data_IF_423449049628
#
_entry.id   IF_423449049628
#
_cell.length_a   1.000
_cell.length_b   1.000
_cell.length_c   1.000
_cell.angle_alpha   90.00
_cell.angle_beta   90.00
_cell.angle_gamma   90.00
#
_symmetry.space_group_name_H-M   'P 1'
#
loop_
_entity.id
_entity.type
_entity.pdbx_description
1 polymer ?
#
# COMPACT_ATOMS: atom_id res chain seq x y z
N UNK A 1 0.62 8.19 18.25
CA UNK A 1 0.32 8.50 16.91
C UNK A 1 -1.12 7.77 16.93
N UNK A 2 -2.49 8.06 16.20
CA UNK A 2 -3.48 7.72 15.70
C UNK A 2 -3.39 6.31 14.64
N UNK A 3 -4.27 5.35 14.71
CA UNK A 3 -4.00 4.24 13.77
C UNK A 3 -3.80 4.41 12.68
N UNK A 4 -4.64 5.44 11.99
CA UNK A 4 -3.71 5.76 10.81
C UNK A 4 -2.13 6.31 10.59
N UNK A 5 -1.90 7.10 11.20
CA UNK A 5 -0.65 6.73 11.76
C UNK A 5 0.59 6.05 11.67
N UNK A 6 0.31 5.48 12.25
CA UNK A 6 0.49 3.56 13.09
C UNK A 6 0.40 2.53 11.18
N UNK A 7 -0.74 2.76 10.79
CA UNK A 7 -0.63 2.80 9.50
C UNK A 7 -0.32 3.02 8.55
N UNK A 8 0.35 4.14 8.60
CA UNK A 8 1.23 4.78 7.46
C UNK A 8 2.39 4.35 7.44
N UNK A 9 2.73 4.53 8.75
CA UNK A 9 4.54 3.91 8.92
C UNK A 9 4.55 2.77 8.81
N UNK A 10 3.90 1.92 8.92
CA UNK A 10 4.28 0.64 8.62
C UNK A 10 4.02 0.12 7.25
N UNK A 11 3.06 0.66 6.35
CA UNK A 11 3.46 0.75 5.09
C UNK A 11 4.60 1.30 4.17
N UNK A 12 4.81 3.06 4.69
CA UNK A 12 5.99 3.39 4.22
C UNK A 12 7.46 2.89 4.57
N UNK A 13 7.43 2.53 5.34
CA UNK A 13 8.82 1.50 6.31
C UNK A 13 8.93 0.13 5.90
N UNK A 14 8.15 -0.64 5.58
CA UNK A 14 7.62 -1.53 4.23
C UNK A 14 8.03 -2.84 5.75
N UNK A 15 7.01 -2.85 6.98
CA UNK A 15 7.19 -2.95 8.42
C UNK A 15 5.99 -4.05 8.22
N UNK A 16 5.84 -5.26 8.46
CA UNK A 16 5.14 -6.38 8.70
C UNK A 16 3.72 -5.94 8.79
N UNK A 17 2.92 -6.00 7.59
CA UNK A 17 1.24 -5.58 8.42
C UNK A 17 0.77 -6.95 9.33
N UNK A 18 1.23 -8.16 9.64
CA UNK A 18 0.47 -9.46 10.51
C UNK A 18 0.74 -8.19 11.43
N UNK A 19 1.91 -7.80 12.00
CA UNK A 19 2.97 -6.84 13.51
C UNK A 19 1.59 -6.01 13.07
N UNK A 20 1.73 -5.14 12.20
CA UNK A 20 0.01 -4.39 12.48
C UNK A 20 -1.11 -4.76 12.67
N UNK A 21 -1.69 -6.12 12.26
CA UNK A 21 -2.82 -6.53 12.73
C UNK A 21 -2.61 -7.19 14.97
N UNK A 22 -1.53 -7.00 14.83
CA UNK A 22 -1.34 -6.95 16.42
C UNK A 22 -1.45 -5.75 17.35
N UNK A 23 -0.66 -4.76 16.79
CA UNK A 23 -0.41 -3.30 17.30
C UNK A 23 -1.76 -2.89 17.54
N UNK A 24 -2.48 -3.05 16.24
CA UNK A 24 -4.08 -1.94 16.60
C UNK A 24 -5.45 -2.93 17.28
N UNK A 25 -4.82 -4.18 17.79
CA UNK A 25 -6.22 -4.68 18.71
C UNK A 25 -5.67 -3.99 19.88
N UNK A 26 -4.82 -2.91 20.43
CA UNK A 26 -5.03 -2.21 21.73
C UNK A 26 -5.21 -0.69 21.41
N UNK A 27 -6.00 -0.28 20.25
CA UNK A 27 -6.20 0.90 19.87
C UNK A 27 -7.65 0.48 19.43
N UNK A 28 -8.86 1.63 19.78
CA UNK A 28 -9.96 1.97 19.92
C UNK A 28 -10.25 2.87 19.24
N UNK A 29 -9.74 2.40 17.73
CA UNK A 29 -10.02 3.34 16.26
C UNK A 29 -10.24 2.19 15.15
N UNK A 30 -11.71 2.50 14.32
CA UNK A 30 -11.91 1.54 13.30
C UNK A 30 -10.83 1.67 11.96
N UNK A 31 -10.42 0.96 11.69
CA UNK A 31 -9.13 0.55 10.66
C UNK A 31 -9.71 0.60 9.18
N UNK A 32 -9.79 1.20 8.43
CA UNK A 32 -10.28 0.67 6.70
C UNK A 32 -10.17 -0.29 6.18
N UNK A 33 -9.19 -1.21 6.67
CA UNK A 33 -8.78 -2.60 6.19
C UNK A 33 -9.18 -4.31 7.53
N UNK A 34 -10.17 -4.90 7.39
CA UNK A 34 -9.97 -5.92 8.60
C UNK A 34 -8.62 -6.72 8.48
N UNK A 35 -8.97 -7.38 9.02
CA UNK A 35 -7.71 -8.78 9.47
C UNK A 35 -7.20 -9.45 8.13
N UNK A 36 -8.19 -9.90 8.10
CA UNK A 36 -8.40 -10.53 6.64
C UNK A 36 -7.36 -10.40 5.82
N UNK A 37 -7.72 -9.00 4.89
CA UNK A 37 -7.80 -8.30 4.39
C UNK A 37 -5.92 -7.73 4.19
N UNK A 38 -5.64 -7.38 5.63
CA UNK A 38 -4.08 -7.00 6.23
C UNK A 38 -3.11 -8.26 5.49
N UNK A 39 -3.83 -9.14 6.14
CA UNK A 39 -3.12 -10.71 6.04
C UNK A 39 -3.13 -10.83 4.37
N UNK A 40 -3.87 -10.84 3.80
CA UNK A 40 -3.96 -11.59 2.68
C UNK A 40 -2.69 -9.91 1.53
N UNK A 41 -2.93 -8.78 1.97
CA UNK A 41 -2.26 -7.78 1.12
C UNK A 41 -0.35 -8.26 1.79
N UNK A 42 -0.20 -8.65 2.89
CA UNK A 42 1.11 -9.19 3.21
C UNK A 42 1.63 -10.52 2.44
N UNK A 43 0.57 -11.15 2.28
CA UNK A 43 1.04 -12.71 0.80
C UNK A 43 1.38 -12.14 0.08
N UNK A 44 0.39 -11.23 -0.42
CA UNK A 44 0.31 -10.73 -1.76
C UNK A 44 1.76 -10.27 -2.07
N UNK A 45 2.66 -9.39 -1.03
CA UNK A 45 3.75 -8.47 -1.23
C UNK A 45 4.66 -9.33 -1.09
N UNK A 46 4.54 -10.23 0.17
CA UNK A 46 6.13 -11.37 0.34
C UNK A 46 5.96 -12.37 -1.40
N UNK A 47 4.82 -12.47 -1.85
CA UNK A 47 4.81 -13.46 -3.39
C UNK A 47 5.26 -12.66 -4.55
N UNK A 48 4.59 -10.86 -4.62
CA UNK A 48 5.32 -10.21 -5.41
C UNK A 48 6.99 -9.90 -5.20
N UNK A 49 7.09 -9.78 -3.75
CA UNK A 49 9.10 -9.54 -4.00
C UNK A 49 9.60 -10.69 -4.54
N UNK A 50 8.68 -12.10 -4.26
CA UNK A 50 9.92 -13.11 -5.33
C UNK A 50 9.40 -13.34 -6.34
N UNK A 51 8.14 -12.99 -6.73
CA UNK A 51 7.90 -13.40 -8.81
C UNK A 51 8.52 -12.44 -9.08
N UNK A 52 7.94 -11.15 -8.83
CA UNK A 52 8.24 -9.86 -9.73
C UNK A 52 9.09 -8.75 -8.76
N UNK A 53 10.29 -9.21 -8.27
CA UNK A 53 11.00 -8.04 -7.47
C UNK A 53 11.08 -6.90 -8.08
N UNK A 54 10.99 -6.64 -8.81
CA UNK A 54 11.78 -4.95 -10.18
C UNK A 54 10.09 -4.45 -9.58
N UNK A 55 8.94 -5.18 -9.53
CA UNK A 55 7.23 -4.72 -9.75
C UNK A 55 7.35 -4.30 -8.13
N UNK A 56 7.81 -4.82 -7.09
CA UNK A 56 7.38 -4.93 -5.58
C UNK A 56 8.31 -3.41 -5.62
N UNK A 57 9.86 -3.41 -6.05
CA UNK A 57 10.59 -2.40 -5.54
C UNK A 57 9.81 -0.62 -6.09
N UNK A 58 9.59 -1.26 -7.35
CA UNK A 58 8.77 -0.53 -8.10
C UNK A 58 7.48 0.57 -7.44
N UNK A 59 6.64 -0.59 -6.66
CA UNK A 59 5.48 -0.31 -6.44
C UNK A 59 5.92 0.68 -5.43
N UNK A 60 7.00 0.61 -4.46
CA UNK A 60 7.46 0.83 -2.74
C UNK A 60 8.07 2.38 -3.64
N UNK A 61 8.75 2.48 -4.37
CA UNK A 61 9.26 3.74 -5.24
C UNK A 61 8.39 4.82 -5.69
N UNK A 62 7.48 4.08 -5.80
CA UNK A 62 6.10 5.36 -6.78
C UNK A 62 5.66 5.82 -5.51
N UNK A 63 4.73 4.93 -4.59
CA UNK A 63 4.73 5.65 -3.01
C UNK A 63 5.73 6.70 -2.68
N UNK A 64 6.26 6.49 -2.63
CA UNK A 64 7.64 7.53 -1.63
C UNK A 64 7.80 8.77 -2.24
N UNK A 65 7.32 8.32 -3.58
CA UNK A 65 7.56 9.48 -4.64
C UNK A 65 6.63 10.65 -4.90
N UNK A 66 4.92 9.62 -4.60
CA UNK A 66 3.74 10.14 -4.14
C UNK A 66 3.63 11.34 -2.85
N UNK A 67 4.39 10.21 -1.52
CA UNK A 67 4.30 10.89 -0.37
C UNK A 67 5.26 11.90 0.01
N UNK A 68 6.55 12.58 -0.88
CA UNK A 68 7.72 12.94 -0.98
C UNK A 68 6.88 14.49 -1.70
N UNK A 69 6.24 14.09 -2.70
CA UNK A 69 5.77 15.46 -3.56
C UNK A 69 3.93 16.18 -2.78
N UNK A 70 3.97 15.18 -1.73
CA UNK A 70 2.24 15.68 -1.35
C UNK A 70 2.65 16.23 0.13
N UNK A 71 3.77 16.49 0.76
CA UNK A 71 4.12 16.90 1.97
C UNK A 71 3.80 15.84 3.26
N UNK A 72 3.56 14.83 3.20
CA UNK A 72 3.55 13.63 4.17
C UNK A 72 1.89 13.86 4.50
N UNK A 73 0.90 14.75 3.94
CA UNK A 73 -0.38 15.21 4.17
C UNK A 73 -1.40 14.15 3.86
N UNK A 74 -1.36 13.02 3.13
CA UNK A 74 -2.30 12.11 2.45
C UNK A 74 -2.52 10.80 3.02
N UNK A 75 -2.89 10.66 3.98
CA UNK A 75 -3.30 9.22 4.90
C UNK A 75 -3.69 8.15 3.64
N UNK A 76 -4.37 8.99 2.31
CA UNK A 76 -5.20 7.94 1.38
C UNK A 76 -4.01 7.69 0.82
N UNK A 77 -2.91 7.61 0.23
CA UNK A 77 -1.94 7.00 0.04
C UNK A 77 -1.17 5.61 -0.12
N UNK A 78 -1.24 5.36 1.48
CA UNK A 78 -0.74 4.20 1.91
C UNK A 78 -2.29 2.89 1.78
N UNK A 79 -3.56 3.17 1.52
CA UNK A 79 -4.56 3.02 2.04
C UNK A 79 -4.59 2.42 0.45
N UNK A 80 -4.42 3.66 -0.74
CA UNK A 80 -4.38 3.13 -2.32
C UNK A 80 -3.49 2.11 -2.65
N UNK A 81 -2.59 2.07 -1.73
CA UNK A 81 -1.59 1.35 -2.16
C UNK A 81 -1.26 0.12 -1.83
N UNK A 82 -2.35 -0.26 -0.79
CA UNK A 82 -2.42 -1.47 -0.24
C UNK A 82 -3.99 -2.00 -1.27
N UNK A 83 -4.72 -1.20 -1.50
CA UNK A 83 -5.53 -1.26 -2.51
C UNK A 83 -5.13 -2.13 -3.46
N UNK A 84 -4.62 -1.58 -4.64
CA UNK A 84 -3.86 -1.48 -5.24
C UNK A 84 -2.65 -3.28 -5.07
N UNK A 85 -2.18 -3.52 -4.05
CA UNK A 85 -1.98 -5.19 -3.67
C UNK A 85 -2.23 -5.70 -3.51
N UNK A 86 -4.16 -5.83 -3.26
CA UNK A 86 -5.24 -6.60 -2.93
C UNK A 86 -5.37 -7.16 -4.30
N UNK A 87 -5.56 -6.21 -5.65
CA UNK A 87 -5.95 -6.25 -6.55
C UNK A 87 -5.16 -7.36 -6.89
N UNK A 88 -3.72 -6.84 -6.77
CA UNK A 88 -2.68 -8.34 -7.68
C UNK A 88 -2.79 -9.54 -7.34
N UNK A 89 -3.25 -10.28 -8.41
CA UNK A 89 -3.39 -12.12 -8.22
C UNK A 89 -4.80 -12.06 -7.64
N UNK A 90 -5.98 -11.24 -7.66
CA UNK A 90 -7.40 -11.17 -8.01
C UNK A 90 -7.99 -10.74 -9.14
N UNK A 91 -7.81 -12.00 -9.93
CA UNK A 91 -9.14 -12.15 -11.68
C UNK A 91 -7.54 -11.87 -12.75
N UNK A 92 -8.09 -11.29 -13.72
CA UNK A 92 -7.24 -11.35 -15.02
C UNK A 92 -6.25 -10.52 -14.87
N UNK A 93 -5.77 -9.68 -13.83
CA UNK A 93 -4.49 -8.36 -14.04
C UNK A 93 -3.48 -9.01 -13.19
N UNK A 94 -2.72 -9.31 -14.53
CA UNK A 94 -0.88 -9.13 -13.91
C UNK A 94 -0.78 -8.18 -12.78
N UNK A 95 0.21 -8.70 -11.59
CA UNK A 95 1.00 -7.47 -11.11
C UNK A 95 1.17 -6.11 -11.93
N UNK A 96 2.00 -6.49 -12.84
CA UNK A 96 2.88 -5.85 -13.93
C UNK A 96 1.61 -4.75 -14.35
N UNK A 97 0.61 -4.67 -14.85
CA UNK A 97 -0.72 -4.49 -15.05
C UNK A 97 -1.38 -3.38 -14.45
N UNK A 98 -1.31 -3.83 -12.80
CA UNK A 98 -1.66 -3.21 -11.69
C UNK A 98 -0.66 -2.30 -11.46
N UNK A 99 0.74 -2.61 -11.53
CA UNK A 99 1.79 -1.56 -11.49
C UNK A 99 1.88 -0.32 -12.30
N UNK A 100 1.50 -0.55 -13.32
CA UNK A 100 1.42 0.39 -14.51
C UNK A 100 0.25 1.42 -14.86
N UNK A 101 -0.98 0.91 -14.07
CA UNK A 101 -2.42 1.40 -14.08
C UNK A 101 -2.04 2.41 -12.64
N UNK A 102 -1.22 2.20 -11.45
CA UNK A 102 -0.90 2.41 -10.30
C UNK A 102 0.38 3.64 -10.82
N UNK A 103 1.29 3.70 -11.49
CA UNK A 103 2.10 4.46 -12.00
C UNK A 103 1.20 5.89 -12.42
N UNK A 104 0.11 5.72 -13.41
CA UNK A 104 -0.31 6.30 -14.25
C UNK A 104 -1.24 7.01 -13.07
N UNK A 105 -1.87 6.78 -11.67
CA UNK A 105 -2.27 7.79 -10.54
C UNK A 105 -1.17 8.88 -10.44
N UNK A 106 0.17 8.67 -10.79
CA UNK A 106 1.26 10.07 -10.66
C UNK A 106 0.78 10.64 -11.67
N UNK A 107 0.40 10.63 -12.54
CA UNK A 107 0.30 10.97 -13.88
C UNK A 107 -0.96 11.93 -14.13
N UNK A 108 -1.98 11.32 -13.37
CA UNK A 108 -2.86 12.51 -13.21
C UNK A 108 -3.29 13.20 -12.40
N UNK A 109 -2.89 13.56 -11.24
CA UNK A 109 -2.70 13.76 -10.27
C UNK A 109 -1.61 15.09 -10.58
N UNK A 110 -1.05 15.36 -11.26
CA UNK A 110 -0.19 16.70 -12.24
C UNK A 110 -1.34 17.51 -13.18
N UNK A 111 -2.36 16.59 -13.32
CA UNK A 111 -3.19 18.10 -14.31
C UNK A 111 -4.31 18.77 -13.53
N UNK A 112 -4.33 18.04 -11.86
CA UNK A 112 -5.29 19.10 -11.87
C UNK A 112 -4.93 20.39 -10.87
N UNK A 113 -3.58 21.16 -11.03
CA UNK A 113 -3.08 22.56 -10.89
C UNK A 113 -3.41 23.20 -11.63
#
# INVERSE_FOLDING_TARGET
MSLIEIFTDYVLNRKSLIEYVDVRKTIHERGEFNDAKLIQAEENLQRLKTEEPEIYEGMYETLARIYARNTGLSVEYPIDFIRQILKMYRGSLSPRQVYEEYKRMLEHYHHDV
#
